data_IF_499185595345
#
_entry.id   IF_499185595345
#
_cell.length_a   1.000
_cell.length_b   1.000
_cell.length_c   1.000
_cell.angle_alpha   90.00
_cell.angle_beta   90.00
_cell.angle_gamma   90.00
#
_symmetry.space_group_name_H-M   'P 1'
#
loop_
_entity.id
_entity.type
_entity.pdbx_description
1 polymer ?
#
# COMPACT_ATOMS: atom_id res chain seq x y z
N UNK A 1 59.05 49.57 -9.83
CA UNK A 1 58.56 50.38 -8.71
C UNK A 1 57.19 50.51 -8.79
N UNK A 2 55.86 49.56 -8.32
CA UNK A 2 55.45 49.39 -7.05
C UNK A 2 54.86 50.92 -6.72
N UNK A 3 53.55 51.09 -6.52
CA UNK A 3 52.62 51.12 -5.42
C UNK A 3 51.12 51.58 -5.83
N UNK A 4 50.57 50.03 -5.45
CA UNK A 4 49.72 50.13 -4.52
C UNK A 4 48.14 51.35 -4.55
N UNK A 5 46.98 50.23 -4.91
CA UNK A 5 45.59 50.20 -3.74
C UNK A 5 44.76 48.90 -3.50
N UNK A 6 44.85 48.68 -2.86
CA UNK A 6 43.58 47.69 -1.87
C UNK A 6 42.72 48.02 -1.98
N UNK A 7 41.52 46.90 -2.50
CA UNK A 7 40.34 47.20 -2.06
C UNK A 7 39.94 46.12 -1.23
N UNK A 8 39.95 46.27 0.11
CA UNK A 8 39.84 44.98 1.04
C UNK A 8 38.21 44.65 0.85
N UNK A 9 37.28 43.67 0.60
CA UNK A 9 35.91 43.14 0.27
C UNK A 9 36.09 42.31 1.77
N UNK A 10 35.71 42.73 3.15
CA UNK A 10 35.44 42.23 4.36
C UNK A 10 34.59 40.95 4.10
N UNK A 11 34.23 40.08 3.80
CA UNK A 11 33.24 38.65 3.86
C UNK A 11 33.03 38.62 5.06
N UNK A 12 31.80 39.06 6.20
CA UNK A 12 31.35 38.79 7.30
C UNK A 12 30.30 37.24 6.89
N UNK A 13 31.75 36.31 7.92
CA UNK A 13 30.90 35.25 8.07
C UNK A 13 29.98 35.00 9.76
N UNK A 14 28.71 35.23 8.47
CA UNK A 14 27.43 34.98 9.29
C UNK A 14 27.65 33.66 10.11
N UNK A 15 27.61 33.08 11.07
CA UNK A 15 27.91 31.65 11.56
C UNK A 15 26.17 32.06 11.97
N UNK A 16 25.25 31.42 11.47
CA UNK A 16 24.13 30.96 11.52
C UNK A 16 24.31 29.28 12.03
N UNK A 17 24.31 29.59 13.72
CA UNK A 17 23.99 28.76 14.38
C UNK A 17 22.40 28.13 14.28
N UNK A 18 22.73 27.12 13.43
CA UNK A 18 21.31 26.56 12.66
C UNK A 18 21.03 25.36 14.14
N UNK A 19 19.84 25.74 14.42
CA UNK A 19 19.20 25.05 15.83
C UNK A 19 19.48 23.47 14.94
N UNK A 20 19.92 22.36 15.21
CA UNK A 20 19.50 21.19 14.54
C UNK A 20 18.18 20.90 15.41
N UNK A 21 17.06 21.01 14.58
CA UNK A 21 15.88 20.04 15.07
C UNK A 21 16.61 19.02 14.07
N UNK A 22 16.92 17.86 14.43
CA UNK A 22 17.54 16.36 13.84
C UNK A 22 16.25 15.84 13.57
N UNK A 23 15.43 16.45 12.72
CA UNK A 23 14.03 15.29 12.15
C UNK A 23 15.10 14.04 12.15
N UNK A 24 15.05 13.03 13.29
CA UNK A 24 15.18 11.49 12.91
C UNK A 24 14.61 11.25 11.73
N UNK A 25 14.90 11.52 10.19
CA UNK A 25 14.90 10.65 9.17
C UNK A 25 14.78 9.15 9.49
N UNK A 26 13.93 8.81 9.55
CA UNK A 26 13.56 7.04 9.78
C UNK A 26 13.78 6.25 8.58
N UNK A 27 15.30 6.04 8.59
CA UNK A 27 15.59 5.21 7.41
C UNK A 27 14.54 4.23 7.21
N UNK A 28 14.34 4.22 5.52
CA UNK A 28 13.01 3.30 4.72
C UNK A 28 13.73 2.28 5.01
N UNK A 29 12.67 1.22 5.32
CA UNK A 29 12.90 -0.69 5.74
C UNK A 29 13.56 -0.76 4.09
N UNK A 30 14.45 -0.95 4.14
CA UNK A 30 14.95 -2.19 2.85
C UNK A 30 15.32 -2.83 2.36
N UNK A 31 14.85 -4.13 3.89
CA UNK A 31 15.15 -6.08 3.81
C UNK A 31 13.49 -5.94 3.50
N UNK A 32 13.40 -6.64 2.13
CA UNK A 32 12.11 -7.27 1.16
C UNK A 32 11.09 -7.78 1.99
N UNK A 33 11.35 -8.48 3.29
CA UNK A 33 10.55 -8.94 4.49
C UNK A 33 10.19 -8.39 5.43
N UNK A 34 11.22 -7.67 5.98
CA UNK A 34 10.72 -6.65 7.09
C UNK A 34 9.70 -5.46 6.60
N UNK A 35 10.25 -5.12 5.53
CA UNK A 35 9.65 -3.75 4.34
C UNK A 35 8.05 -4.23 4.52
N UNK A 36 7.70 -5.74 4.10
CA UNK A 36 6.37 -6.24 3.27
C UNK A 36 5.72 -6.63 4.98
N UNK A 37 6.15 -6.60 5.84
CA UNK A 37 5.79 -6.78 6.72
C UNK A 37 5.46 -5.46 8.13
N UNK A 38 5.64 -4.43 7.80
CA UNK A 38 5.17 -3.05 8.09
C UNK A 38 3.51 -3.05 7.82
N UNK A 39 2.91 -3.71 6.75
CA UNK A 39 1.95 -3.43 7.15
C UNK A 39 1.01 -4.40 8.04
N UNK A 40 1.39 -5.51 8.70
CA UNK A 40 0.92 -6.49 9.33
C UNK A 40 0.08 -5.83 10.75
N UNK A 41 -0.72 -5.58 11.85
CA UNK A 41 -1.04 -5.01 12.16
C UNK A 41 -0.57 -5.01 13.95
N UNK A 42 0.04 -5.92 13.98
CA UNK A 42 1.05 -6.41 15.31
C UNK A 42 2.34 -7.08 15.04
N UNK A 43 3.27 -7.17 16.49
CA UNK A 43 4.39 -8.47 15.76
C UNK A 43 3.97 -9.42 16.09
N UNK A 44 2.86 -10.15 16.93
CA UNK A 44 2.24 -11.39 16.78
C UNK A 44 2.10 -11.95 15.48
N UNK A 45 1.43 -11.34 14.71
CA UNK A 45 0.90 -11.61 13.31
C UNK A 45 1.95 -11.25 12.60
N UNK A 46 2.89 -10.68 12.16
CA UNK A 46 3.90 -10.77 11.58
C UNK A 46 4.60 -11.16 11.25
N UNK A 47 4.83 -12.47 13.23
CA UNK A 47 6.00 -13.27 13.01
C UNK A 47 5.67 -14.63 12.39
N UNK A 48 3.93 -14.93 12.50
CA UNK A 48 3.46 -15.53 12.21
C UNK A 48 3.45 -15.64 10.38
N UNK A 49 3.14 -14.55 9.78
CA UNK A 49 2.97 -14.43 8.53
C UNK A 49 3.84 -14.76 7.40
N UNK A 50 3.10 -15.57 6.48
CA UNK A 50 3.98 -15.77 5.44
C UNK A 50 4.27 -14.77 4.38
N UNK A 51 5.40 -14.41 4.07
CA UNK A 51 6.04 -13.13 3.14
C UNK A 51 6.20 -13.53 1.64
N UNK A 52 5.63 -12.70 0.71
CA UNK A 52 6.32 -13.03 -0.89
C UNK A 52 6.34 -11.72 -1.69
N UNK A 53 7.15 -12.68 -2.44
CA UNK A 53 7.28 -11.45 -3.74
C UNK A 53 6.63 -11.62 -4.63
N UNK A 54 6.33 -10.70 -5.48
CA UNK A 54 4.93 -10.67 -6.86
C UNK A 54 6.38 -10.87 -7.59
N UNK A 55 6.42 -11.38 -8.93
CA UNK A 55 6.99 -11.47 -10.29
C UNK A 55 6.35 -10.59 -11.47
N UNK A 56 7.31 -9.78 -12.55
CA UNK A 56 6.56 -9.44 -13.32
C UNK A 56 5.20 -10.21 -14.17
N UNK A 57 5.39 -11.86 -14.00
CA UNK A 57 3.92 -12.86 -14.91
C UNK A 57 2.95 -12.77 -13.67
N UNK A 58 2.84 -11.73 -12.67
CA UNK A 58 1.88 -12.04 -12.16
C UNK A 58 2.06 -13.35 -10.68
N UNK A 59 2.99 -14.06 -10.70
CA UNK A 59 3.28 -15.08 -10.11
C UNK A 59 3.96 -14.74 -8.68
N UNK A 60 4.33 -15.04 -7.76
CA UNK A 60 5.47 -15.04 -6.57
C UNK A 60 6.16 -15.77 -6.22
N UNK A 61 7.03 -15.41 -5.59
CA UNK A 61 8.18 -16.29 -4.97
C UNK A 61 7.49 -16.17 -2.92
N UNK A 62 8.20 -17.00 -2.24
CA UNK A 62 7.96 -17.00 -1.38
C UNK A 62 8.96 -16.48 -0.53
N UNK A 63 9.86 -15.59 0.07
CA UNK A 63 10.72 -15.29 0.93
C UNK A 63 11.03 -15.42 1.97
N UNK A 64 10.03 -15.33 2.90
CA UNK A 64 9.30 -15.83 3.91
C UNK A 64 7.92 -17.29 4.32
N UNK A 65 8.03 -18.43 4.84
CA UNK A 65 7.41 -19.15 5.26
C UNK A 65 6.66 -18.89 6.11
N UNK A 66 5.27 -18.72 7.18
CA UNK A 66 4.73 -18.47 8.07
C UNK A 66 3.58 -19.93 8.15
N UNK A 67 3.42 -19.94 9.44
CA UNK A 67 2.32 -21.09 10.60
C UNK A 67 1.41 -20.52 10.53
N UNK A 68 0.92 -18.85 10.05
CA UNK A 68 -0.70 -18.31 9.71
C UNK A 68 -1.66 -18.19 8.55
N UNK A 69 -2.35 -18.07 8.33
CA UNK A 69 -3.39 -17.83 7.13
C UNK A 69 -2.83 -16.44 6.75
N UNK A 70 -1.91 -15.50 6.99
CA UNK A 70 -1.69 -14.33 6.86
C UNK A 70 -0.52 -14.45 5.82
N UNK A 71 -0.73 -13.71 4.60
CA UNK A 71 0.31 -13.28 3.78
C UNK A 71 0.48 -11.49 3.37
N UNK A 72 1.69 -11.46 3.60
CA UNK A 72 2.56 -9.95 3.08
C UNK A 72 3.05 -9.58 1.82
N UNK A 73 3.02 -8.75 1.30
CA UNK A 73 3.90 -8.16 0.40
C UNK A 73 4.01 -6.95 0.11
N UNK A 74 5.51 -6.96 -0.77
CA UNK A 74 5.61 -5.29 -1.05
C UNK A 74 4.53 -4.78 -2.37
N UNK A 75 4.27 -4.04 -2.72
CA UNK A 75 3.30 -3.28 -4.27
C UNK A 75 4.23 -1.94 -4.23
N UNK A 76 5.06 -1.36 -3.54
CA UNK A 76 5.98 -0.47 -4.04
C UNK A 76 6.21 -0.46 -5.71
N UNK A 77 6.22 0.45 -6.53
CA UNK A 77 6.90 0.69 -7.69
C UNK A 77 5.59 -0.11 -8.81
N UNK A 78 4.74 -0.86 -8.15
CA UNK A 78 3.50 -1.45 -9.16
C UNK A 78 2.50 -0.30 -9.56
N UNK A 79 2.32 -0.93 -10.91
CA UNK A 79 1.17 -0.17 -11.30
C UNK A 79 -0.03 0.07 -10.45
N UNK A 80 -0.77 1.30 -10.87
CA UNK A 80 -1.85 1.77 -10.01
C UNK A 80 -1.67 2.06 -8.23
N UNK A 81 -1.00 1.71 -8.02
CA UNK A 81 -0.36 1.76 -6.58
C UNK A 81 0.40 3.21 -6.20
N UNK A 82 0.38 3.52 -4.76
CA UNK A 82 0.91 4.90 -4.09
C UNK A 82 2.89 4.44 -4.50
N UNK A 83 3.35 5.55 -4.31
CA UNK A 83 5.07 5.83 -4.68
C UNK A 83 5.13 4.27 -3.00
N UNK A 84 5.00 4.42 -1.95
CA UNK A 84 4.91 3.35 -0.74
C UNK A 84 3.95 3.08 -0.98
N UNK A 85 4.01 1.30 -0.90
CA UNK A 85 2.39 0.56 -0.87
C UNK A 85 2.97 -0.65 -0.37
N UNK A 86 2.49 -1.51 0.78
CA UNK A 86 2.53 -2.46 1.57
C UNK A 86 1.47 -3.47 1.89
N UNK A 87 1.05 -4.51 1.80
CA UNK A 87 -0.21 -5.04 1.84
C UNK A 87 -0.35 -6.08 3.03
N UNK A 88 -0.58 -6.90 3.78
CA UNK A 88 -0.84 -8.40 4.23
C UNK A 88 -2.85 -8.60 3.76
N UNK A 89 -2.81 -9.86 3.64
CA UNK A 89 -4.17 -10.28 3.83
C UNK A 89 -4.38 -11.38 4.91
N UNK A 90 -5.60 -11.28 5.01
CA UNK A 90 -5.56 -12.69 6.25
C UNK A 90 -5.33 -13.92 6.01
N UNK A 91 -5.72 -14.14 4.79
CA UNK A 91 -5.86 -15.41 4.20
C UNK A 91 -5.09 -15.12 2.58
N UNK A 92 -4.59 -16.44 2.66
CA UNK A 92 -3.64 -16.80 1.30
C UNK A 92 -4.87 -17.13 0.16
N UNK A 93 -6.07 -17.44 0.44
CA UNK A 93 -6.94 -18.22 -0.77
C UNK A 93 -7.44 -16.34 -1.62
N UNK A 94 -6.32 -15.45 -0.78
CA UNK A 94 -6.89 -14.13 -1.69
C UNK A 94 -5.59 -13.46 -2.48
N UNK A 95 -4.89 -14.42 -2.75
CA UNK A 95 -3.49 -14.09 -3.66
C UNK A 95 -3.98 -14.92 -5.17
N UNK A 96 -4.96 -15.16 -5.75
CA UNK A 96 -5.38 -14.95 -7.27
C UNK A 96 -5.96 -13.27 -7.41
N UNK A 97 -7.16 -12.78 -6.07
CA UNK A 97 -7.34 -11.71 -6.34
C UNK A 97 -6.52 -10.45 -6.37
N UNK A 98 -5.24 -10.74 -5.93
CA UNK A 98 -4.18 -9.68 -6.10
C UNK A 98 -3.64 -9.91 -7.30
N UNK A 99 -3.72 -10.73 -7.79
CA UNK A 99 -2.67 -11.20 -8.99
C UNK A 99 -3.48 -10.35 -9.94
N UNK A 100 -4.95 -10.78 -10.08
CA UNK A 100 -5.99 -10.60 -11.05
C UNK A 100 -6.10 -8.81 -10.84
N UNK A 101 -5.74 -8.35 -9.51
CA UNK A 101 -5.32 -6.51 -9.74
C UNK A 101 -4.60 -6.14 -10.35
N UNK A 102 -3.50 -6.67 -10.13
CA UNK A 102 -2.22 -6.49 -10.64
C UNK A 102 -2.00 -6.89 -12.18
N UNK A 103 -2.67 -8.08 -13.01
CA UNK A 103 -2.90 -7.84 -14.12
C UNK A 103 -4.02 -6.65 -14.61
N UNK A 104 -4.90 -6.36 -14.11
CA UNK A 104 -5.92 -5.12 -14.46
C UNK A 104 -5.28 -3.81 -14.20
N UNK A 105 -4.58 -3.90 -13.19
CA UNK A 105 -3.70 -2.09 -13.35
C UNK A 105 -2.90 -2.41 -13.91
N UNK A 106 -2.07 -2.99 -14.36
CA UNK A 106 -1.32 -3.14 -15.86
C UNK A 106 -1.97 -3.39 -17.21
N UNK A 107 -3.06 -3.89 -17.68
CA UNK A 107 -3.68 -3.20 -18.57
C UNK A 107 -4.59 -2.16 -18.80
N UNK A 108 -4.83 -1.59 -17.45
CA UNK A 108 -5.25 -0.02 -17.36
C UNK A 108 -4.69 1.35 -17.28
N UNK A 109 -3.62 0.74 -16.89
CA UNK A 109 -2.15 1.90 -16.44
C UNK A 109 -1.09 1.68 -17.44
N UNK A 110 -0.85 2.76 -18.44
CA UNK A 110 0.34 3.45 -18.80
C UNK A 110 0.52 4.31 -17.60
N UNK A 111 1.45 4.41 -16.48
CA UNK A 111 2.08 5.13 -15.36
C UNK A 111 0.41 5.72 -14.12
N UNK A 112 0.68 5.97 -12.92
CA UNK A 112 -0.10 5.91 -11.39
C UNK A 112 -0.91 6.57 -12.21
N UNK A 113 -1.57 7.33 -12.72
CA UNK A 113 -2.37 8.49 -12.79
C UNK A 113 -4.05 8.36 -13.53
N UNK A 114 -4.19 7.11 -13.78
CA UNK A 114 -5.65 6.78 -14.01
C UNK A 114 -6.13 5.27 -13.29
N UNK A 115 -6.38 5.93 -12.18
CA UNK A 115 -7.22 4.94 -11.40
C UNK A 115 -8.50 4.56 -11.87
N UNK A 116 -8.90 5.49 -12.61
CA UNK A 116 -10.58 5.75 -13.34
C UNK A 116 -10.91 3.84 -14.65
N UNK A 117 -9.78 3.90 -15.21
CA UNK A 117 -9.48 2.98 -16.26
C UNK A 117 -9.39 1.99 -15.46
N UNK A 118 -8.47 1.56 -14.45
CA UNK A 118 -8.11 0.35 -13.34
C UNK A 118 -9.96 0.16 -12.73
N UNK A 119 -10.04 0.85 -12.80
CA UNK A 119 -11.82 0.47 -11.73
C UNK A 119 -12.65 0.30 -13.07
N UNK A 120 -12.85 0.88 -14.37
CA UNK A 120 -13.21 0.38 -15.17
C UNK A 120 -12.96 -1.13 -16.01
N UNK A 121 -11.88 -1.35 -15.72
CA UNK A 121 -11.31 -2.98 -16.39
C UNK A 121 -11.92 -4.05 -14.87
N UNK A 122 -12.02 -3.61 -13.83
CA UNK A 122 -12.84 -4.36 -12.85
C UNK A 122 -14.10 -4.31 -12.83
N UNK A 123 -14.75 -3.46 -13.18
CA UNK A 123 -16.17 -3.03 -13.61
C UNK A 123 -16.62 -3.89 -14.38
N UNK A 124 -16.23 -4.20 -15.63
CA UNK A 124 -15.78 -5.11 -16.65
C UNK A 124 -15.86 -6.44 -16.57
N UNK A 125 -14.43 -7.33 -15.62
CA UNK A 125 -14.45 -8.00 -15.04
C UNK A 125 -15.58 -8.18 -14.33
N UNK A 126 -16.05 -7.78 -13.14
CA UNK A 126 -17.54 -7.94 -12.69
C UNK A 126 -18.64 -8.18 -13.40
N UNK A 127 -19.14 -7.78 -14.08
CA UNK A 127 -19.99 -7.78 -15.36
C UNK A 127 -20.24 -9.19 -16.21
N UNK A 128 -18.67 -9.24 -16.57
CA UNK A 128 -18.58 -10.39 -17.64
C UNK A 128 -18.57 -11.92 -16.53
N UNK A 129 -18.78 -11.92 -14.58
CA UNK A 129 -18.40 -12.85 -14.40
C UNK A 129 -17.32 -13.39 -14.02
N UNK A 130 -15.77 -12.84 -14.56
CA UNK A 130 -14.79 -13.26 -14.49
C UNK A 130 -13.89 -12.58 -13.20
N UNK A 131 -14.66 -12.01 -12.52
CA UNK A 131 -14.08 -10.92 -11.30
C UNK A 131 -13.47 -12.25 -10.21
N UNK A 132 -12.47 -12.67 -9.77
CA UNK A 132 -11.89 -13.17 -9.12
C UNK A 132 -12.67 -13.00 -7.81
N UNK A 133 -13.14 -13.19 -6.59
CA UNK A 133 -13.75 -13.23 -5.14
C UNK A 133 -13.18 -12.87 -3.98
N UNK A 134 -12.72 -11.71 -3.45
CA UNK A 134 -12.05 -12.26 -2.27
C UNK A 134 -12.67 -13.03 -1.23
N UNK A 135 -11.71 -14.06 -0.32
CA UNK A 135 -12.37 -14.65 0.79
C UNK A 135 -13.48 -13.63 1.52
N UNK A 136 -14.81 -13.89 1.68
CA UNK A 136 -15.52 -13.51 2.86
C UNK A 136 -15.42 -13.70 3.96
N UNK A 137 -15.28 -12.03 4.71
CA UNK A 137 -14.70 -12.09 6.20
C UNK A 137 -13.10 -11.96 6.28
N UNK A 138 -12.29 -12.37 5.09
CA UNK A 138 -10.94 -12.09 5.21
C UNK A 138 -10.60 -10.28 5.33
N UNK A 139 -9.45 -9.94 6.37
CA UNK A 139 -9.38 -8.56 6.29
C UNK A 139 -8.19 -8.54 5.68
N UNK A 140 -8.10 -7.03 5.24
CA UNK A 140 -6.84 -6.66 3.94
C UNK A 140 -6.25 -5.45 4.97
N UNK A 141 -4.86 -5.19 5.54
CA UNK A 141 -4.18 -4.88 5.88
C UNK A 141 -3.01 -3.74 5.02
N UNK A 142 -3.51 -2.38 4.91
CA UNK A 142 -2.60 -1.64 3.78
C UNK A 142 -1.92 -0.62 4.38
N UNK A 143 -0.74 -0.45 4.18
CA UNK A 143 0.00 0.65 4.66
C UNK A 143 0.99 1.38 3.60
N UNK A 144 0.73 2.53 3.63
CA UNK A 144 0.93 3.29 2.03
C UNK A 144 1.17 4.77 2.15
N UNK A 145 1.71 4.90 0.70
CA UNK A 145 1.83 7.04 0.76
C UNK A 145 2.75 6.90 0.01
N UNK A 146 3.04 8.13 0.14
CA UNK A 146 4.31 8.77 -0.54
C UNK A 146 5.45 8.38 -0.75
N UNK A 147 5.61 8.12 0.43
CA UNK A 147 7.23 7.04 1.70
C UNK A 147 6.57 6.87 2.72
N UNK A 148 7.33 5.77 3.39
CA UNK A 148 7.18 4.73 4.54
C UNK A 148 6.61 5.89 5.62
N UNK A 149 7.48 7.09 6.10
CA UNK A 149 7.42 8.11 6.67
C UNK A 149 6.62 8.96 6.65
N UNK A 150 5.60 9.03 5.79
CA UNK A 150 3.96 9.37 4.95
C UNK A 150 2.61 8.55 5.23
N UNK A 151 3.19 7.31 5.32
CA UNK A 151 2.34 6.05 5.01
C UNK A 151 1.24 6.24 6.31
N UNK A 152 0.33 5.90 6.06
CA UNK A 152 -1.25 5.56 7.00
C UNK A 152 -1.42 4.30 6.67
N UNK A 153 -2.60 3.63 7.70
CA UNK A 153 -2.77 2.44 7.68
C UNK A 153 -4.09 2.70 6.97
N UNK A 154 -4.41 1.35 6.52
CA UNK A 154 -6.29 1.05 6.26
C UNK A 154 -6.58 -0.12 6.19
N UNK A 155 -7.49 -0.68 7.14
CA UNK A 155 -7.89 -1.82 6.71
C UNK A 155 -9.34 -1.72 6.48
N UNK A 156 -9.80 -3.13 6.10
CA UNK A 156 -11.27 -3.54 5.55
C UNK A 156 -11.48 -4.83 5.64
N UNK A 157 -12.84 -5.48 5.91
CA UNK A 157 -13.23 -6.56 5.52
C UNK A 157 -14.13 -7.10 4.20
N UNK A 158 -13.34 -8.02 3.95
CA UNK A 158 -14.10 -7.99 2.03
C UNK A 158 -15.58 -9.29 2.33
N UNK A 159 -16.57 -8.24 2.10
CA UNK A 159 -17.78 -9.11 1.70
C UNK A 159 -18.12 -9.00 0.50
N UNK A 160 -17.75 -9.62 -0.79
CA UNK A 160 -18.24 -9.29 -1.84
C UNK A 160 -19.34 -9.66 -2.18
N UNK A 161 -20.70 -8.92 -3.01
CA UNK A 161 -21.87 -9.08 -3.16
C UNK A 161 -23.09 -8.58 -2.03
N UNK A 162 -22.20 -8.83 -0.97
CA UNK A 162 -23.03 -8.46 0.28
C UNK A 162 -23.64 -6.81 0.47
N UNK A 163 -24.65 -6.38 1.00
CA UNK A 163 -24.91 -5.30 1.51
C UNK A 163 -24.83 -5.06 2.97
N UNK A 164 -25.70 -3.59 3.40
CA UNK A 164 -25.14 -3.23 4.65
C UNK A 164 -26.19 -3.79 5.51
N UNK A 165 -27.18 -4.24 5.18
CA UNK A 165 -28.28 -5.64 5.83
C UNK A 165 -27.78 -6.97 5.79
N UNK A 166 -26.86 -7.02 5.03
CA UNK A 166 -26.65 -8.56 4.82
C UNK A 166 -25.35 -8.76 6.21
N UNK A 167 -24.93 -7.73 6.67
CA UNK A 167 -23.55 -7.90 7.62
C UNK A 167 -24.13 -6.95 8.74
N UNK A 168 -25.29 -5.94 8.74
CA UNK A 168 -25.76 -5.38 10.18
C UNK A 168 -24.33 -3.94 10.31
N UNK A 169 -24.28 -3.56 9.08
CA UNK A 169 -23.21 -2.43 8.89
C UNK A 169 -24.22 -1.00 7.79
N UNK A 170 -24.02 -0.07 8.02
CA UNK A 170 -24.84 1.28 7.01
C UNK A 170 -23.73 0.88 6.16
N UNK A 171 -24.25 1.43 5.25
CA UNK A 171 -23.62 1.42 3.90
C UNK A 171 -22.91 3.34 3.09
N UNK A 172 -22.70 4.06 4.46
CA UNK A 172 -22.25 5.56 4.60
C UNK A 172 -21.10 5.34 5.45
N UNK A 173 -19.96 6.36 4.62
CA UNK A 173 -19.13 6.55 5.95
C UNK A 173 -19.05 7.19 6.96
N UNK A 174 -20.27 7.98 7.30
CA UNK A 174 -20.32 9.30 8.30
C UNK A 174 -21.00 8.96 9.44
N UNK A 175 -21.57 7.43 9.23
CA UNK A 175 -22.01 6.83 10.46
C UNK A 175 -20.89 6.26 11.74
N UNK A 176 -20.08 7.03 11.68
CA UNK A 176 -18.73 7.30 13.05
C UNK A 176 -18.14 5.73 13.31
N UNK A 177 -18.27 4.47 12.53
CA UNK A 177 -18.06 3.15 12.40
C UNK A 177 -17.59 2.41 11.42
N UNK A 178 -17.29 1.20 11.56
CA UNK A 178 -17.59 0.43 10.10
C UNK A 178 -18.95 0.89 8.93
N UNK A 179 -18.22 0.68 7.60
CA UNK A 179 -19.61 0.72 6.67
C UNK A 179 -19.36 0.15 5.47
N UNK A 180 -20.22 -0.77 4.61
CA UNK A 180 -20.06 -1.48 3.63
C UNK A 180 -19.58 -0.62 2.37
N UNK A 181 -18.26 -0.82 2.25
CA UNK A 181 -17.93 0.07 1.09
C UNK A 181 -18.50 -0.66 -0.09
N UNK A 182 -18.73 -0.08 -1.00
CA UNK A 182 -19.10 -0.75 -2.37
C UNK A 182 -20.41 -2.10 -2.65
N UNK A 183 -21.52 -1.74 -1.50
CA UNK A 183 -22.32 -2.41 -1.60
C UNK A 183 -23.16 -3.36 -2.50
N UNK A 184 -23.25 -4.83 -2.30
CA UNK A 184 -23.48 -5.60 -3.60
C UNK A 184 -22.92 -5.50 -4.75
N UNK A 185 -21.77 -5.32 -4.22
CA UNK A 185 -20.64 -5.13 -6.03
C UNK A 185 -19.32 -6.45 -5.47
N UNK A 186 -18.90 -7.05 -6.38
CA UNK A 186 -17.65 -7.62 -5.97
C UNK A 186 -16.46 -6.98 -5.64
N UNK A 187 -16.43 -5.58 -4.99
CA UNK A 187 -15.25 -5.20 -4.45
C UNK A 187 -15.72 -4.40 -3.14
N UNK A 188 -16.99 -5.10 -2.83
CA UNK A 188 -17.54 -4.89 -1.40
C UNK A 188 -16.23 -5.93 0.23
#
# INVERSE_FOLDING_TARGET
MKLISLFVVGVMAVAMSASAQAQTVKKETTDPIQKALLAAPNAAMAKDATVIKWKPDFTYEVLKKGTSRMVCYDLTGWPGERPFSVECTSSEANLPRVAQNRKLAAMGVAGASDRGKIDEAVAAAAKDGTRIMSEVGSIWYKFWGNSEATAVRHSFIAVPNLRGKDVSLPEVRDAGGSWVMFAGTSEA
#
